data_IF_372718481933
#
_entry.id   IF_372718481933
#
_cell.length_a   1.000
_cell.length_b   1.000
_cell.length_c   1.000
_cell.angle_alpha   90.00
_cell.angle_beta   90.00
_cell.angle_gamma   90.00
#
_symmetry.space_group_name_H-M   'P 1'
#
loop_
_entity.id
_entity.type
_entity.pdbx_description
1 polymer ?
#
# COMPACT_ATOMS: atom_id res chain seq x y z
N UNK A 1 -7.10 2.09 17.44
CA UNK A 1 -7.16 1.99 15.82
C UNK A 1 -7.87 0.87 15.05
N UNK A 2 -8.20 1.37 14.15
CA UNK A 2 -9.13 0.47 13.30
C UNK A 2 -8.57 -0.37 12.38
N UNK A 3 -9.22 -1.51 11.91
CA UNK A 3 -8.58 -1.97 10.76
C UNK A 3 -7.87 -1.47 9.29
N UNK A 4 -8.74 -0.20 8.85
CA UNK A 4 -8.70 0.78 8.10
C UNK A 4 -7.36 1.44 8.67
N UNK A 5 -7.14 2.05 9.63
CA UNK A 5 -6.10 2.94 9.77
C UNK A 5 -4.96 1.74 10.55
N UNK A 6 -5.11 0.42 10.15
CA UNK A 6 -3.81 -0.29 10.23
C UNK A 6 -3.18 -0.53 8.68
N UNK A 7 -4.31 -0.76 8.06
CA UNK A 7 -3.74 -0.91 6.15
C UNK A 7 -3.25 0.48 5.62
N UNK A 8 -4.33 1.37 6.29
CA UNK A 8 -3.27 2.78 5.67
C UNK A 8 -2.00 2.86 5.97
N UNK A 9 -1.83 3.00 7.59
CA UNK A 9 -0.48 2.40 7.78
C UNK A 9 0.44 1.61 7.39
N UNK A 10 -0.07 0.80 7.02
CA UNK A 10 1.04 0.15 6.25
C UNK A 10 1.33 0.65 4.29
N UNK A 11 0.20 1.10 3.84
CA UNK A 11 0.46 1.68 2.69
C UNK A 11 1.43 3.19 2.85
N UNK A 12 1.03 4.01 3.95
CA UNK A 12 2.08 5.37 4.13
C UNK A 12 3.26 5.11 4.43
N UNK A 13 3.39 3.77 5.18
CA UNK A 13 5.13 2.96 5.69
C UNK A 13 5.73 2.59 3.89
N UNK A 14 5.01 2.01 3.51
CA UNK A 14 5.69 1.56 1.84
C UNK A 14 5.94 2.44 1.38
N UNK A 15 5.45 4.04 1.25
CA UNK A 15 5.27 4.85 0.41
C UNK A 15 6.98 5.57 0.88
N UNK A 16 6.85 5.05 1.79
CA UNK A 16 8.34 5.96 2.59
C UNK A 16 9.69 4.83 2.17
N UNK A 17 9.07 3.67 2.41
CA UNK A 17 10.26 2.49 1.61
C UNK A 17 10.76 2.73 -0.06
N UNK A 18 9.38 2.82 -0.38
CA UNK A 18 9.83 2.35 -1.91
C UNK A 18 10.28 4.00 -2.49
N UNK A 19 10.18 5.18 -2.11
CA UNK A 19 10.66 6.27 -2.77
C UNK A 19 12.07 6.30 -2.55
N UNK A 20 12.84 5.16 -1.52
CA UNK A 20 14.41 4.65 -1.96
C UNK A 20 14.83 3.96 -2.92
N UNK A 21 13.15 3.39 -4.14
CA UNK A 21 13.82 2.43 -5.03
C UNK A 21 13.78 3.81 -6.42
N UNK A 22 14.38 3.64 -6.97
CA UNK A 22 14.85 4.21 -8.24
C UNK A 22 14.01 3.38 -9.46
N UNK A 23 12.73 3.23 -9.70
CA UNK A 23 12.16 2.61 -10.66
C UNK A 23 10.74 3.33 -10.83
N UNK A 24 10.58 3.44 -12.36
CA UNK A 24 9.44 4.33 -13.27
C UNK A 24 8.19 3.86 -12.28
N UNK A 25 8.02 1.91 -12.73
CA UNK A 25 7.50 1.54 -12.52
C UNK A 25 6.47 1.67 -10.48
N UNK A 26 7.91 1.84 -9.71
CA UNK A 26 7.17 2.44 -8.16
C UNK A 26 6.75 3.65 -8.29
N UNK A 27 8.01 4.77 -8.95
CA UNK A 27 7.29 5.84 -9.28
C UNK A 27 5.66 6.27 -9.79
N UNK A 28 5.52 5.02 -10.65
CA UNK A 28 4.12 5.27 -11.00
C UNK A 28 2.93 4.52 -9.86
N UNK A 29 3.43 3.97 -9.17
CA UNK A 29 2.51 3.17 -7.78
C UNK A 29 2.09 3.86 -6.66
N UNK A 30 3.30 4.99 -6.31
CA UNK A 30 3.46 6.01 -5.44
C UNK A 30 2.57 7.12 -5.73
N UNK A 31 2.46 7.79 -7.28
CA UNK A 31 1.39 8.50 -7.33
C UNK A 31 0.13 8.16 -7.75
N UNK A 32 -0.31 6.92 -7.85
CA UNK A 32 -1.74 6.21 -8.15
C UNK A 32 -2.03 6.10 -6.90
N UNK A 33 -1.19 6.04 -5.84
CA UNK A 33 -1.69 5.38 -4.02
C UNK A 33 -1.76 6.98 -3.55
N UNK A 34 -1.04 7.95 -3.97
CA UNK A 34 -1.70 9.50 -3.56
C UNK A 34 -2.70 9.98 -4.08
N UNK A 35 -2.81 9.59 -5.03
CA UNK A 35 -4.41 10.11 -5.87
C UNK A 35 -5.40 9.12 -5.47
N UNK A 36 -5.27 8.28 -5.10
CA UNK A 36 -6.60 6.87 -4.53
C UNK A 36 -6.36 7.32 -3.15
N UNK A 37 -5.88 7.79 -2.20
CA UNK A 37 -5.88 8.42 -0.77
C UNK A 37 -6.22 9.61 -0.88
N UNK A 38 -5.84 10.68 -1.79
CA UNK A 38 -7.26 11.77 -1.66
C UNK A 38 -8.04 12.14 -1.65
N UNK A 39 -8.87 11.23 -3.06
CA UNK A 39 -10.24 10.66 -2.92
C UNK A 39 -10.63 9.92 -1.87
N UNK A 40 -10.03 8.66 -1.50
CA UNK A 40 -10.58 8.50 -0.47
C UNK A 40 -10.94 9.24 0.97
N UNK A 41 -10.02 10.44 1.20
CA UNK A 41 -9.64 11.35 2.24
C UNK A 41 -10.68 12.17 1.95
N UNK A 42 -11.31 12.39 0.76
CA UNK A 42 -12.65 13.56 -0.02
C UNK A 42 -14.03 12.19 0.40
N UNK A 43 -14.01 10.77 -0.06
CA UNK A 43 -14.83 10.22 0.55
C UNK A 43 -15.24 10.58 1.79
N UNK A 44 -14.44 10.11 2.63
CA UNK A 44 -14.59 10.02 4.40
C UNK A 44 -15.09 10.80 4.81
N UNK A 45 -14.76 12.44 4.32
CA UNK A 45 -15.24 13.66 5.01
C UNK A 45 -16.38 13.94 4.32
N UNK A 46 -17.08 13.72 3.18
CA UNK A 46 -18.28 13.98 2.43
C UNK A 46 -18.99 12.97 2.90
N UNK A 47 -18.91 11.56 4.33
CA UNK A 47 -19.96 11.17 4.58
C UNK A 47 -20.45 9.92 3.10
N UNK A 48 -19.61 10.14 2.35
CA UNK A 48 -19.81 9.25 0.84
C UNK A 48 -19.79 7.33 1.60
N UNK A 49 -18.22 7.65 1.94
CA UNK A 49 -18.27 6.11 2.44
C UNK A 49 -18.56 6.08 4.45
N UNK A 50 -17.92 4.76 4.49
CA UNK A 50 -17.41 4.73 5.48
C UNK A 50 -15.94 3.91 5.94
N UNK A 51 -15.31 3.80 6.81
CA UNK A 51 -14.04 3.59 6.50
C UNK A 51 -13.81 2.31 6.83
N UNK A 52 -15.17 1.07 6.99
CA UNK A 52 -15.14 -0.55 7.15
C UNK A 52 -15.28 -0.93 5.56
N UNK A 53 -16.40 0.01 4.37
CA UNK A 53 -16.16 -0.16 3.41
C UNK A 53 -15.26 -0.41 2.16
N UNK A 54 -13.96 0.53 2.48
CA UNK A 54 -12.69 0.21 2.20
C UNK A 54 -11.87 -0.54 2.02
N UNK A 55 -12.01 -1.17 3.43
CA UNK A 55 -11.12 -2.13 3.95
C UNK A 55 -10.87 -3.55 2.82
N UNK A 56 -11.80 -3.86 2.13
CA UNK A 56 -11.31 -4.97 0.91
C UNK A 56 -10.61 -4.41 -0.01
N UNK A 57 -10.61 -2.93 -0.58
CA UNK A 57 -10.04 -3.17 -1.68
C UNK A 57 -8.78 -2.61 -1.00
N UNK A 58 -8.28 -1.85 0.43
CA UNK A 58 -7.21 -2.22 1.03
C UNK A 58 -6.38 -3.57 0.70
N UNK A 59 -7.22 -4.33 1.50
CA UNK A 59 -7.14 -5.88 1.55
C UNK A 59 -6.25 -6.71 -0.19
N UNK A 60 -6.96 -5.92 -0.79
CA UNK A 60 -6.66 -6.54 -2.18
C UNK A 60 -5.42 -6.12 -2.55
N UNK A 61 -5.44 -5.02 -2.44
CA UNK A 61 -4.05 -3.99 -3.35
C UNK A 61 -3.24 -4.71 -2.22
N UNK A 62 -3.19 -5.04 -1.02
CA UNK A 62 -1.57 -5.20 -0.52
C UNK A 62 -1.88 -7.10 -1.08
N UNK A 63 -2.65 -7.66 -1.08
CA UNK A 63 -2.56 -9.06 -1.66
C UNK A 63 -1.70 -9.21 -3.29
N UNK A 64 -1.97 -8.32 -4.23
CA UNK A 64 -2.11 -8.22 -5.82
C UNK A 64 -0.55 -7.44 -5.32
N UNK A 65 -0.34 -6.91 -4.07
CA UNK A 65 1.57 -6.11 -4.69
C UNK A 65 2.32 -6.73 -4.91
N UNK A 66 2.81 -7.91 -4.38
CA UNK A 66 3.71 -8.98 -4.85
C UNK A 66 3.84 -9.37 -6.43
N UNK A 67 2.37 -9.76 -6.81
CA UNK A 67 2.45 -9.84 -8.49
C UNK A 67 2.73 -8.67 -9.10
N UNK A 68 2.10 -6.91 -8.71
CA UNK A 68 3.01 -6.11 -9.52
C UNK A 68 3.96 -5.41 -9.28
N UNK A 69 4.91 -5.75 -8.25
CA UNK A 69 6.38 -5.57 -8.38
C UNK A 69 6.64 -7.14 -8.98
N UNK A 70 6.50 -7.94 -9.53
CA UNK A 70 7.37 -9.14 -10.31
C UNK A 70 7.67 -8.37 -11.42
N UNK A 71 7.08 -7.28 -12.05
CA UNK A 71 7.80 -6.52 -13.38
C UNK A 71 9.21 -6.02 -12.94
N UNK A 72 9.41 -5.31 -11.69
CA UNK A 72 10.72 -4.93 -11.46
C UNK A 72 11.69 -5.99 -11.66
N UNK A 73 13.14 -5.54 -12.57
CA UNK A 73 14.71 -6.36 -12.55
C UNK A 73 14.78 -6.77 -11.14
N UNK A 74 15.55 -8.03 -11.10
CA UNK A 74 15.65 -9.02 -10.22
C UNK A 74 15.86 -8.48 -8.26
N UNK A 75 16.89 -7.70 -8.76
CA UNK A 75 17.42 -7.18 -7.57
C UNK A 75 16.60 -6.20 -6.78
N UNK A 76 16.28 -4.97 -7.60
CA UNK A 76 14.92 -4.55 -7.22
C UNK A 76 13.91 -5.11 -6.70
N UNK A 77 13.19 -5.90 -7.18
CA UNK A 77 11.78 -6.98 -6.37
C UNK A 77 12.18 -7.54 -5.61
N UNK A 78 13.58 -7.67 -4.87
CA UNK A 78 13.84 -9.00 -4.12
C UNK A 78 13.76 -7.19 -2.79
N UNK A 79 14.29 -6.36 -3.03
CA UNK A 79 14.18 -5.52 -2.38
C UNK A 79 13.35 -4.76 -1.74
N UNK A 80 12.38 -4.69 -2.82
CA UNK A 80 10.85 -3.69 -2.49
C UNK A 80 10.00 -5.16 -1.70
N UNK A 81 9.75 -6.31 -2.60
CA UNK A 81 9.75 -7.47 -1.56
C UNK A 81 10.14 -7.48 -0.21
N UNK A 82 10.80 -7.43 -0.03
CA UNK A 82 11.40 -7.30 1.69
C UNK A 82 11.08 -6.35 2.57
N UNK A 83 10.98 -4.83 1.55
CA UNK A 83 10.57 -4.04 2.37
C UNK A 83 8.85 -3.70 2.57
N UNK A 84 8.01 -5.00 1.77
CA UNK A 84 6.61 -5.17 1.67
C UNK A 84 6.42 -6.01 2.69
N UNK A 85 7.21 -7.21 2.82
CA UNK A 85 6.83 -8.08 4.15
C UNK A 85 7.17 -7.35 5.33
N UNK A 86 8.40 -6.92 5.47
CA UNK A 86 8.42 -6.03 6.99
C UNK A 86 7.39 -4.90 6.99
N UNK A 87 7.03 -4.01 6.68
CA UNK A 87 5.96 -3.52 6.61
C UNK A 87 4.20 -4.05 7.11
N UNK A 88 4.27 -5.18 6.21
CA UNK A 88 2.96 -5.70 6.55
C UNK A 88 3.24 -6.72 7.77
N UNK A 89 4.37 -7.18 8.42
CA UNK A 89 4.72 -8.14 9.39
C UNK A 89 4.33 -6.78 10.84
N UNK A 90 5.21 -5.88 10.58
CA UNK A 90 5.11 -4.81 11.58
C UNK A 90 3.68 -4.50 12.04
N UNK A 91 2.89 -4.14 11.05
CA UNK A 91 1.71 -3.45 11.72
C UNK A 91 0.51 -4.65 11.40
N UNK A 92 0.49 -5.46 10.53
CA UNK A 92 -0.23 -6.62 10.29
C UNK A 92 0.03 -7.56 10.73
N UNK A 93 0.59 -8.22 11.26
CA UNK A 93 1.45 -9.83 11.64
C UNK A 93 0.89 -10.52 11.15
N UNK A 94 -0.27 -11.08 11.01
CA UNK A 94 -0.98 -12.25 10.87
C UNK A 94 -1.93 -11.81 9.35
N UNK A 95 -1.57 -11.23 8.70
CA UNK A 95 -1.60 -10.90 7.54
C UNK A 95 -2.26 -12.12 6.04
N UNK A 96 -1.04 -12.81 6.63
CA UNK A 96 -1.31 -13.84 6.03
C UNK A 96 -1.42 -15.17 6.32
#
# INVERSE_FOLDING_TARGET
MTKFDKLMKVYQELMLEFKELDSDLITNILDSWSTSFSQMEQYLENKQIRKSQMNSGLQQGLKELPDLLSDLPDKEREIALLKLYKVMNKNIPDFY
#
